data_IF_306233351029
#
_entry.id   IF_306233351029
#
_cell.length_a   1.000
_cell.length_b   1.000
_cell.length_c   1.000
_cell.angle_alpha   90.00
_cell.angle_beta   90.00
_cell.angle_gamma   90.00
#
_symmetry.space_group_name_H-M   'P 1'
#
loop_
_entity.id
_entity.type
_entity.pdbx_description
1 polymer ?
#
# COMPACT_ATOMS: atom_id res chain seq x y z
N UNK A 1 7.54 -0.10 9.59
CA UNK A 1 6.05 0.87 9.27
C UNK A 1 6.64 2.07 10.42
N UNK A 2 6.20 3.32 10.08
CA UNK A 2 5.75 4.45 10.29
C UNK A 2 4.28 4.70 11.20
N UNK A 3 4.17 5.42 12.37
CA UNK A 3 3.11 6.03 12.96
C UNK A 3 2.99 6.86 14.01
N UNK A 4 2.09 7.29 13.51
CA UNK A 4 1.71 9.09 14.60
C UNK A 4 1.38 8.44 16.21
N UNK A 5 2.38 8.72 17.35
CA UNK A 5 1.94 9.06 18.41
C UNK A 5 0.68 9.79 19.08
N UNK A 6 0.96 11.04 18.86
CA UNK A 6 -0.62 11.92 18.49
C UNK A 6 -0.60 12.99 17.70
N UNK A 7 -1.71 13.40 17.33
CA UNK A 7 -1.88 14.54 16.70
C UNK A 7 -0.35 15.55 16.67
N UNK A 8 -0.43 16.73 15.88
CA UNK A 8 0.83 17.32 15.22
C UNK A 8 2.41 17.02 15.13
N UNK A 9 2.45 15.94 13.99
CA UNK A 9 3.36 15.63 13.52
C UNK A 9 4.37 14.77 14.46
N UNK A 10 3.52 13.75 15.26
CA UNK A 10 4.05 13.06 16.22
C UNK A 10 4.65 11.88 15.43
N UNK A 11 5.63 11.07 15.07
CA UNK A 11 5.73 9.90 14.93
C UNK A 11 6.69 9.03 15.51
N UNK A 12 6.55 7.78 15.13
CA UNK A 12 7.40 6.73 15.62
C UNK A 12 7.88 5.61 14.64
N UNK A 13 8.90 5.31 14.74
CA UNK A 13 9.17 4.19 13.70
C UNK A 13 9.14 2.98 14.70
N UNK A 14 8.40 2.18 13.58
CA UNK A 14 8.50 0.24 14.69
C UNK A 14 9.15 -0.68 13.68
N UNK A 15 9.58 -1.58 14.63
CA UNK A 15 10.16 -3.08 13.75
C UNK A 15 9.24 -3.94 14.85
N UNK A 16 8.60 -4.87 13.96
CA UNK A 16 7.61 -6.32 13.93
C UNK A 16 8.85 -7.37 14.09
N UNK A 17 8.59 -8.27 14.37
CA UNK A 17 8.24 -9.60 13.93
C UNK A 17 6.77 -9.94 13.34
N UNK A 18 7.21 -10.83 11.58
CA UNK A 18 6.39 -10.24 11.02
C UNK A 18 5.44 -11.68 10.82
N UNK A 19 6.07 -12.75 11.58
CA UNK A 19 5.36 -14.01 12.26
C UNK A 19 4.37 -13.68 13.40
N UNK A 20 5.29 -13.68 14.65
CA UNK A 20 4.32 -13.49 15.81
C UNK A 20 3.33 -12.11 16.38
N UNK A 21 4.17 -11.09 15.32
CA UNK A 21 3.72 -9.23 15.87
C UNK A 21 3.86 -8.52 16.81
N UNK A 22 5.29 -9.29 17.66
CA UNK A 22 5.90 -9.22 18.17
C UNK A 22 6.56 -7.42 18.17
N UNK A 23 6.29 -6.70 18.84
CA UNK A 23 6.87 -5.44 18.72
C UNK A 23 9.13 -5.80 19.29
N UNK A 24 9.74 -5.62 18.25
CA UNK A 24 11.12 -5.62 18.11
C UNK A 24 11.99 -4.43 18.89
N UNK A 25 11.42 -3.41 18.15
CA UNK A 25 11.62 -1.95 18.43
C UNK A 25 10.63 -0.71 17.99
N UNK A 26 10.61 0.21 18.98
CA UNK A 26 10.34 1.24 18.45
C UNK A 26 11.10 2.73 18.52
N UNK A 27 11.20 3.78 17.97
CA UNK A 27 11.80 4.70 17.89
C UNK A 27 11.30 5.86 17.53
N UNK A 28 11.53 7.03 18.42
CA UNK A 28 10.58 8.64 17.79
C UNK A 28 11.28 8.95 16.50
N UNK A 29 10.57 9.21 15.35
CA UNK A 29 10.98 9.93 14.23
C UNK A 29 10.90 9.06 13.10
N UNK A 30 10.68 9.33 11.91
CA UNK A 30 10.27 8.50 10.84
C UNK A 30 10.92 9.17 10.04
N UNK A 31 11.92 9.51 9.84
CA UNK A 31 12.99 9.74 8.79
C UNK A 31 14.51 8.70 8.53
N UNK A 32 15.28 8.51 8.21
CA UNK A 32 15.96 7.34 7.68
C UNK A 32 17.15 7.46 8.91
N UNK A 33 16.86 8.14 9.59
CA UNK A 33 17.98 8.27 11.14
C UNK A 33 17.41 7.19 11.86
N UNK A 34 16.24 7.32 12.51
CA UNK A 34 15.33 6.91 12.84
C UNK A 34 14.84 5.29 12.28
N UNK A 35 14.36 4.98 11.56
CA UNK A 35 14.68 3.97 10.72
C UNK A 35 15.85 3.33 11.10
N UNK A 36 16.72 3.74 10.60
CA UNK A 36 18.49 3.21 10.83
C UNK A 36 18.54 2.74 12.46
N UNK A 37 18.14 3.62 13.01
CA UNK A 37 18.76 3.09 14.43
C UNK A 37 17.32 2.72 15.29
N UNK A 38 16.61 1.95 14.34
CA UNK A 38 15.52 1.35 15.00
C UNK A 38 15.63 -0.37 14.71
N UNK A 39 16.54 -0.66 13.51
CA UNK A 39 17.25 -1.31 12.46
C UNK A 39 18.04 -1.97 13.30
N UNK A 40 19.28 -1.09 13.88
CA UNK A 40 20.47 -1.63 14.07
C UNK A 40 20.21 -2.51 15.81
N UNK A 41 18.90 -1.92 16.49
CA UNK A 41 18.69 -2.52 17.76
C UNK A 41 18.50 -3.76 17.37
N UNK A 42 18.40 -4.42 16.30
CA UNK A 42 17.47 -5.92 15.53
C UNK A 42 18.42 -6.79 14.59
N UNK A 43 19.31 -5.94 13.96
CA UNK A 43 20.20 -5.82 13.10
C UNK A 43 20.88 -7.76 12.93
N UNK A 44 21.30 -8.51 13.94
CA UNK A 44 21.98 -9.42 14.37
C UNK A 44 21.11 -10.98 14.10
N UNK A 45 19.90 -10.89 13.58
CA UNK A 45 18.77 -11.70 13.33
C UNK A 45 18.06 -11.77 12.25
N UNK A 46 18.00 -10.80 11.37
CA UNK A 46 17.38 -10.21 10.30
C UNK A 46 17.92 -10.67 8.79
N UNK A 47 16.77 -11.66 8.16
CA UNK A 47 16.74 -12.37 6.59
C UNK A 47 15.86 -11.12 6.18
N UNK A 48 15.04 -10.64 6.50
CA UNK A 48 14.04 -10.12 5.59
C UNK A 48 13.54 -8.96 6.42
N UNK A 49 13.66 -7.93 5.34
CA UNK A 49 13.16 -6.74 5.77
C UNK A 49 11.74 -6.66 4.84
N UNK A 50 10.46 -6.17 5.68
CA UNK A 50 9.06 -5.95 4.98
C UNK A 50 9.12 -4.39 5.12
N UNK A 51 8.89 -3.63 4.33
CA UNK A 51 8.08 -2.36 4.77
C UNK A 51 7.49 -1.56 3.38
N UNK A 52 7.26 -0.27 3.17
CA UNK A 52 6.47 0.75 2.77
C UNK A 52 7.66 0.76 1.40
N UNK A 53 7.13 1.71 0.38
CA UNK A 53 7.96 1.84 -0.64
C UNK A 53 9.20 3.61 -0.17
N UNK A 54 8.33 3.97 1.01
CA UNK A 54 9.88 5.54 1.47
C UNK A 54 10.87 5.27 1.04
N UNK A 55 11.74 6.18 0.47
CA UNK A 55 13.08 6.20 -0.44
C UNK A 55 13.85 5.67 0.88
N UNK A 56 13.55 6.42 2.51
CA UNK A 56 13.99 6.02 3.31
C UNK A 56 14.54 4.30 3.71
N UNK A 57 13.38 3.90 3.77
CA UNK A 57 12.87 2.51 4.02
C UNK A 57 14.26 1.68 3.38
N UNK A 58 14.20 1.86 2.38
CA UNK A 58 15.41 0.93 1.19
C UNK A 58 16.45 1.51 1.65
N UNK A 59 17.03 2.72 1.77
CA UNK A 59 18.20 3.34 2.21
C UNK A 59 18.77 2.92 3.23
N UNK A 60 18.05 3.05 4.67
CA UNK A 60 18.12 2.33 5.90
C UNK A 60 18.56 0.88 5.64
N UNK A 61 17.10 0.17 5.27
CA UNK A 61 17.65 -1.26 5.30
C UNK A 61 19.12 -1.83 4.39
N UNK A 62 19.47 -1.36 3.26
CA UNK A 62 20.57 -1.27 2.16
C UNK A 62 22.01 -0.94 3.38
N UNK A 63 21.75 0.12 4.29
CA UNK A 63 22.85 0.46 5.04
C UNK A 63 23.27 -0.28 6.03
N UNK A 64 22.36 -0.35 7.14
CA UNK A 64 22.28 -1.41 8.55
C UNK A 64 21.99 -3.20 8.51
N UNK A 65 21.81 -3.21 7.30
CA UNK A 65 21.49 -4.57 7.06
C UNK A 65 21.48 -5.13 5.51
N UNK A 66 22.65 -4.78 4.81
CA UNK A 66 22.61 -5.42 3.71
C UNK A 66 22.57 -6.57 2.93
N UNK A 67 22.78 -7.20 3.50
CA UNK A 67 22.57 -8.75 3.56
C UNK A 67 20.74 -9.34 3.42
N UNK A 68 20.09 -8.58 4.33
CA UNK A 68 18.81 -8.65 4.13
C UNK A 68 18.24 -8.57 3.38
N UNK A 69 16.93 -9.47 2.70
CA UNK A 69 16.18 -9.55 1.24
C UNK A 69 15.46 -8.04 1.71
N UNK A 70 14.99 -6.97 1.15
CA UNK A 70 13.73 -6.02 1.42
C UNK A 70 12.70 -6.53 0.41
N UNK A 71 12.02 -6.84 0.94
CA UNK A 71 10.68 -6.42 -0.01
C UNK A 71 9.44 -5.49 0.58
N UNK A 72 8.79 -5.23 -0.24
CA UNK A 72 7.68 -4.33 -0.08
C UNK A 72 6.03 -5.28 0.36
N UNK A 73 6.11 -3.92 1.53
CA UNK A 73 4.35 -4.52 2.40
C UNK A 73 3.83 -4.65 1.23
N UNK A 74 2.64 -6.03 0.98
CA UNK A 74 2.00 -6.20 0.47
C UNK A 74 0.55 -5.04 0.56
N UNK A 75 0.13 -4.51 2.19
CA UNK A 75 -0.74 -3.52 2.39
C UNK A 75 -0.83 -2.02 1.59
N UNK A 76 0.65 -1.94 1.71
CA UNK A 76 0.78 -0.43 1.19
C UNK A 76 0.58 -0.65 -0.44
N UNK A 77 1.15 -1.81 -1.33
CA UNK A 77 1.22 -2.28 -2.44
C UNK A 77 -0.14 -1.92 -2.76
N UNK A 78 -1.54 -2.70 -2.26
CA UNK A 78 -2.66 -2.68 -2.15
C UNK A 78 -3.54 -1.41 -2.26
N UNK A 79 -2.89 -0.23 -1.09
CA UNK A 79 -3.39 1.21 -0.87
C UNK A 79 -2.79 1.63 -2.43
N UNK A 80 -1.34 1.86 -2.66
CA UNK A 80 -0.67 2.65 -3.68
C UNK A 80 -1.58 2.03 -5.08
N UNK A 81 -2.39 1.23 -4.99
CA UNK A 81 -2.44 0.63 -6.72
C UNK A 81 -4.75 1.19 -6.51
N UNK A 82 -5.31 1.13 -5.42
CA UNK A 82 -6.32 1.84 -4.83
C UNK A 82 -6.39 3.13 -4.77
N UNK A 83 -5.13 4.09 -4.56
CA UNK A 83 -5.40 5.18 -4.21
C UNK A 83 -4.80 5.76 -6.23
N UNK A 84 -4.25 4.81 -6.73
CA UNK A 84 -3.70 5.10 -8.43
C UNK A 84 -5.34 4.85 -9.42
N UNK A 85 -5.99 4.55 -8.49
CA UNK A 85 -7.31 3.81 -9.26
C UNK A 85 -8.45 4.99 -9.19
N UNK A 86 -8.39 5.48 -7.75
CA UNK A 86 -9.34 6.52 -7.42
C UNK A 86 -8.85 7.43 -7.94
N UNK A 87 -7.56 7.47 -8.28
CA UNK A 87 -7.29 9.02 -9.06
C UNK A 87 -7.38 8.98 -10.41
N UNK A 88 -7.05 8.30 -10.79
CA UNK A 88 -7.05 8.06 -12.53
C UNK A 88 -8.41 7.98 -12.86
N UNK A 89 -9.75 7.77 -11.71
CA UNK A 89 -11.05 7.73 -12.26
C UNK A 89 -11.78 8.98 -11.77
N UNK A 90 -11.29 10.20 -11.09
CA UNK A 90 -12.02 11.29 -10.31
C UNK A 90 -11.38 12.12 -11.82
N UNK A 91 -10.19 12.11 -12.60
CA UNK A 91 -9.56 12.89 -13.82
C UNK A 91 -10.78 12.35 -14.90
N UNK A 92 -11.29 11.37 -15.15
CA UNK A 92 -12.41 11.03 -15.95
C UNK A 92 -13.72 11.60 -15.63
N UNK A 93 -14.18 11.53 -14.43
CA UNK A 93 -15.20 11.86 -13.54
C UNK A 93 -15.55 13.48 -14.24
N UNK A 94 -14.33 14.39 -14.06
CA UNK A 94 -14.17 15.76 -14.16
C UNK A 94 -14.89 15.89 -15.50
N UNK A 95 -14.92 14.83 -16.46
CA UNK A 95 -14.77 15.01 -18.10
C UNK A 95 -16.53 14.47 -18.19
N UNK A 96 -16.98 13.85 -17.39
CA UNK A 96 -18.45 13.29 -17.82
C UNK A 96 -19.07 11.69 -17.02
N UNK A 97 -19.98 11.94 -16.26
CA UNK A 97 -21.23 10.86 -15.76
C UNK A 97 -21.79 10.77 -14.69
N UNK A 98 -22.69 10.14 -14.88
CA UNK A 98 -24.03 10.33 -13.71
C UNK A 98 -23.72 9.14 -12.57
N UNK A 99 -23.28 8.57 -12.34
CA UNK A 99 -22.87 7.22 -11.17
C UNK A 99 -22.60 8.42 -10.36
N UNK A 100 -23.00 7.28 -8.82
CA UNK A 100 -22.26 7.85 -7.30
C UNK A 100 -20.92 7.43 -7.60
N UNK A 101 -19.91 7.94 -7.38
CA UNK A 101 -18.88 7.68 -6.68
C UNK A 101 -18.09 6.46 -6.37
N UNK A 102 -19.50 6.51 -5.67
CA UNK A 102 -19.12 5.25 -4.60
C UNK A 102 -19.65 3.30 -5.13
N UNK A 103 -20.69 3.70 -6.09
CA UNK A 103 -20.64 2.28 -6.92
C UNK A 103 -19.92 1.90 -7.77
N UNK A 104 -18.96 3.30 -8.21
CA UNK A 104 -18.26 2.94 -9.13
C UNK A 104 -16.66 2.50 -8.40
N UNK A 105 -16.38 3.12 -7.21
CA UNK A 105 -15.51 2.50 -6.21
C UNK A 105 -15.45 1.23 -5.89
N UNK A 106 -16.69 0.62 -5.42
CA UNK A 106 -17.37 -0.58 -5.17
C UNK A 106 -16.85 -1.49 -6.16
N UNK A 107 -17.40 -1.56 -6.99
CA UNK A 107 -17.75 -2.29 -8.61
C UNK A 107 -15.71 -2.18 -8.66
N UNK A 108 -15.30 -1.48 -8.85
CA UNK A 108 -13.79 -1.81 -8.90
C UNK A 108 -12.58 -2.51 -7.97
N UNK A 109 -13.26 -2.31 -6.71
CA UNK A 109 -12.61 -2.65 -5.55
C UNK A 109 -12.67 -3.99 -5.20
N UNK A 110 -14.35 -4.59 -5.35
CA UNK A 110 -14.61 -6.13 -4.93
C UNK A 110 -14.20 -6.90 -5.57
N UNK A 111 -14.50 -8.22 -5.66
CA UNK A 111 -14.30 -9.25 -6.31
C UNK A 111 -15.11 -9.54 -7.54
N UNK A 112 -14.85 -9.48 -9.01
CA UNK A 112 -16.05 -9.52 -9.57
C UNK A 112 -17.11 -10.42 -9.48
N UNK A 113 -16.58 -11.94 -8.91
CA UNK A 113 -17.68 -12.86 -8.35
C UNK A 113 -18.40 -12.40 -7.25
N UNK A 114 -17.98 -11.58 -6.77
CA UNK A 114 -18.91 -10.81 -5.40
C UNK A 114 -19.86 -9.96 -5.71
N UNK A 115 -19.87 -9.47 -7.30
CA UNK A 115 -20.37 -8.50 -7.82
C UNK A 115 -21.74 -8.41 -8.36
N UNK A 116 -23.02 -8.07 -8.06
CA UNK A 116 -24.22 -7.84 -8.73
C UNK A 116 -24.04 -8.02 -10.41
N UNK A 117 -25.10 -7.92 -11.20
CA UNK A 117 -25.07 -7.52 -12.94
C UNK A 117 -25.04 -6.20 -12.94
N UNK A 118 -25.39 -5.15 -12.16
CA UNK A 118 -25.45 -3.92 -12.33
C UNK A 118 -24.44 -3.17 -11.59
N UNK A 119 -23.39 -3.53 -10.55
CA UNK A 119 -22.17 -3.53 -10.44
C UNK A 119 -20.84 -3.95 -11.43
N UNK A 120 -21.20 -5.05 -11.70
CA UNK A 120 -20.57 -5.84 -13.10
C UNK A 120 -20.62 -4.85 -14.01
N UNK A 121 -21.55 -4.74 -14.07
CA UNK A 121 -21.68 -3.66 -15.56
C UNK A 121 -21.08 -2.48 -15.47
N UNK A 122 -21.11 -1.65 -14.44
CA UNK A 122 -20.05 -0.61 -14.05
C UNK A 122 -18.25 -1.20 -13.92
N UNK A 123 -17.70 -1.71 -13.69
CA UNK A 123 -16.72 -2.26 -13.36
C UNK A 123 -16.52 -2.44 -15.34
N UNK A 124 -16.98 -3.22 -16.00
CA UNK A 124 -16.96 -3.16 -17.21
C UNK A 124 -16.95 -2.18 -18.10
N UNK A 125 -18.11 -1.19 -17.70
CA UNK A 125 -18.08 0.23 -18.80
C UNK A 125 -16.72 0.98 -18.71
N UNK A 126 -16.52 0.82 -17.18
CA UNK A 126 -14.72 1.56 -16.52
C UNK A 126 -13.68 1.06 -17.15
N UNK A 127 -14.04 -0.53 -17.79
CA UNK A 127 -12.76 -1.05 -18.03
C UNK A 127 -12.85 -0.75 -19.75
N UNK A 128 -13.67 -0.56 -20.11
CA UNK A 128 -13.73 -0.37 -21.49
C UNK A 128 -13.46 1.49 -22.15
N UNK A 129 -13.55 2.45 -21.29
CA UNK A 129 -13.49 3.50 -21.27
C UNK A 129 -11.99 4.01 -21.17
N UNK A 130 -10.96 3.07 -20.38
CA UNK A 130 -9.69 3.76 -20.45
C UNK A 130 -9.00 2.41 -19.62
N UNK A 131 -7.86 2.28 -20.88
CA UNK A 131 -6.90 1.27 -20.79
C UNK A 131 -5.99 0.96 -19.49
N UNK A 132 -5.65 2.58 -18.72
CA UNK A 132 -5.07 2.46 -17.96
C UNK A 132 -5.93 2.28 -16.29
N UNK A 133 -7.08 2.29 -16.45
CA UNK A 133 -8.38 2.04 -15.44
C UNK A 133 -8.16 0.55 -15.34
N UNK A 134 -8.48 -0.35 -16.84
CA UNK A 134 -7.94 -2.03 -16.78
C UNK A 134 -6.73 -2.27 -16.44
N UNK A 135 -5.52 -1.40 -16.51
CA UNK A 135 -4.06 -2.34 -15.86
C UNK A 135 -4.11 -2.29 -14.74
N UNK A 136 -5.17 -1.37 -14.27
CA UNK A 136 -4.21 -0.75 -12.62
C UNK A 136 -5.73 -1.96 -12.15
N UNK A 137 -6.65 -2.31 -12.40
CA UNK A 137 -7.98 -3.03 -11.64
C UNK A 137 -7.32 -4.26 -11.54
N UNK A 138 -6.86 -5.32 -13.10
CA UNK A 138 -6.72 -6.36 -13.05
C UNK A 138 -5.20 -6.62 -12.13
N UNK A 139 -4.10 -5.69 -11.68
CA UNK A 139 -3.00 -5.56 -11.38
C UNK A 139 -3.72 -5.42 -9.67
N UNK A 140 -4.29 -4.85 -9.26
CA UNK A 140 -4.85 -4.62 -8.30
C UNK A 140 -5.77 -6.01 -7.36
N UNK A 141 -6.69 -6.68 -8.14
CA UNK A 141 -7.21 -7.95 -8.26
C UNK A 141 -6.07 -8.83 -8.16
N UNK A 142 -5.29 -9.11 -8.68
CA UNK A 142 -4.31 -9.76 -8.90
C UNK A 142 -3.85 -9.95 -7.29
N UNK A 143 -3.00 -9.00 -6.95
CA UNK A 143 -2.02 -8.98 -5.38
C UNK A 143 -3.27 -9.35 -4.38
N UNK A 144 -4.82 -8.36 -4.89
CA UNK A 144 -5.57 -9.00 -3.47
C UNK A 144 -5.71 -10.42 -3.69
N UNK A 145 -6.38 -11.38 -4.72
CA UNK A 145 -6.77 -12.55 -4.58
C UNK A 145 -6.37 -13.41 -5.09
N UNK A 146 -5.09 -13.44 -5.83
CA UNK A 146 -4.21 -14.14 -5.86
C UNK A 146 -3.06 -14.60 -4.88
#
# INVERSE_FOLDING_TARGET
DEFATRKGHHYATVVIDAKSGCVLSIVEGRDEAAISLALSQVKSTIQTVVSDFAPAMSKATSSVIPDATHVLDRFHLIQFFTDALRRRRRFLDETKRHYHVRTIDRSLACRPEQLDDADLEVARACLREDEFIKDIYYGLQHMRFV
#
